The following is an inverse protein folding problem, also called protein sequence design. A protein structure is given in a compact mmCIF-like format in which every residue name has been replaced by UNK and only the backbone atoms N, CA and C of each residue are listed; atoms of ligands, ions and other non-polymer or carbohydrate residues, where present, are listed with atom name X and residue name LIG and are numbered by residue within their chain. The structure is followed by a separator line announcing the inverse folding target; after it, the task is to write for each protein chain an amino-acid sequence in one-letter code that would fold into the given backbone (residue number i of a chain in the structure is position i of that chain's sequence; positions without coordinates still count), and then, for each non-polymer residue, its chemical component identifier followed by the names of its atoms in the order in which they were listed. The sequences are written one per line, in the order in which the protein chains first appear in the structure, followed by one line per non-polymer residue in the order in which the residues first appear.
data_IF_088757828690
#
_entry.id   IF_088757828690
#
_cell.length_a   1.000
_cell.length_b   1.000
_cell.length_c   1.000
_cell.angle_alpha   90.00
_cell.angle_beta   90.00
_cell.angle_gamma   90.00
#
_symmetry.space_group_name_H-M   'P 1'
#
loop_
_entity.id
_entity.type
_entity.pdbx_description
1 polymer ?
#
# COMPACT_ATOMS: atom_id res chain seq x y z
N UNK A 1 -13.85 -20.28 -16.64
CA UNK A 1 -13.34 -19.14 -17.24
C UNK A 1 -11.84 -19.19 -17.54
N UNK A 2 -10.87 -18.85 -18.59
CA UNK A 2 -9.75 -18.99 -18.17
C UNK A 2 -9.11 -17.79 -17.40
N UNK A 3 -8.16 -17.49 -16.59
CA UNK A 3 -7.28 -17.03 -16.02
C UNK A 3 -7.15 -15.97 -16.93
N UNK A 4 -6.78 -16.18 -17.74
CA UNK A 4 -6.38 -15.05 -18.83
C UNK A 4 -7.33 -14.08 -19.28
N UNK A 5 -8.65 -14.78 -19.16
CA UNK A 5 -9.79 -13.56 -19.48
C UNK A 5 -10.22 -12.88 -18.41
N UNK A 6 -9.81 -13.55 -16.89
CA UNK A 6 -10.16 -12.66 -15.48
C UNK A 6 -9.38 -11.25 -15.82
N UNK A 7 -7.65 -12.07 -16.23
CA UNK A 7 -6.88 -10.96 -15.92
C UNK A 7 -7.53 -9.80 -17.27
N UNK A 8 -8.05 -10.05 -18.46
CA UNK A 8 -7.87 -9.21 -19.25
C UNK A 8 -9.42 -8.30 -18.92
N UNK A 9 -10.46 -8.79 -18.62
CA UNK A 9 -11.50 -7.90 -17.75
C UNK A 9 -11.31 -7.23 -16.83
N UNK A 10 -10.06 -7.46 -15.91
CA UNK A 10 -9.75 -6.68 -14.71
C UNK A 10 -8.78 -5.77 -15.12
N UNK A 11 -7.90 -5.61 -16.38
CA UNK A 11 -7.26 -4.55 -17.23
C UNK A 11 -8.07 -4.10 -17.66
N UNK A 12 -9.64 -4.23 -18.27
CA UNK A 12 -10.69 -3.20 -18.63
C UNK A 12 -11.09 -2.25 -18.46
N UNK A 13 -11.60 -3.06 -17.30
CA UNK A 13 -12.57 -2.21 -15.56
C UNK A 13 -11.25 -1.38 -15.15
N UNK A 14 -10.01 -1.85 -14.62
CA UNK A 14 -8.99 -0.76 -14.29
C UNK A 14 -8.88 0.35 -14.97
N UNK A 15 -8.23 -0.32 -16.53
CA UNK A 15 -8.10 1.07 -16.97
C UNK A 15 -9.04 1.56 -17.25
N UNK A 16 -10.36 0.99 -17.54
CA UNK A 16 -11.43 1.97 -17.49
C UNK A 16 -11.71 2.90 -16.40
N UNK A 17 -11.94 2.55 -15.02
CA UNK A 17 -11.64 3.19 -14.22
C UNK A 17 -11.00 4.75 -14.16
N UNK A 18 -9.66 4.11 -14.47
CA UNK A 18 -8.82 5.43 -14.63
C UNK A 18 -9.06 6.30 -15.63
N UNK A 19 -9.32 5.84 -17.15
CA UNK A 19 -9.32 6.99 -18.06
C UNK A 19 -11.07 7.74 -17.77
N UNK A 20 -11.60 6.73 -17.48
CA UNK A 20 -13.27 7.72 -17.23
C UNK A 20 -13.49 8.21 -15.95
N UNK A 21 -13.59 7.49 -14.64
CA UNK A 21 -14.30 7.99 -13.77
C UNK A 21 -12.29 8.26 -12.91
N UNK A 22 -11.22 8.60 -13.10
CA UNK A 22 -10.38 9.28 -13.05
C UNK A 22 -10.42 11.01 -13.55
N UNK A 23 -11.16 11.12 -14.75
CA UNK A 23 -10.88 12.15 -15.50
C UNK A 23 -12.60 12.97 -14.89
N UNK A 24 -13.47 12.09 -14.94
CA UNK A 24 -14.74 12.81 -14.05
C UNK A 24 -14.26 12.90 -12.60
N UNK A 25 -13.57 12.73 -11.79
CA UNK A 25 -12.96 12.65 -10.27
C UNK A 25 -12.36 14.51 -10.69
N UNK A 26 -11.33 13.63 -11.26
CA UNK A 26 -10.41 15.68 -12.15
C UNK A 26 -11.52 16.78 -12.06
N UNK A 27 -12.22 16.50 -12.87
CA UNK A 27 -13.49 17.73 -13.47
C UNK A 27 -14.41 18.35 -12.04
N UNK A 28 -14.78 17.08 -11.56
CA UNK A 28 -15.82 17.24 -10.65
C UNK A 28 -14.73 18.23 -9.48
N UNK A 29 -13.77 17.87 -8.75
CA UNK A 29 -12.91 18.37 -7.55
C UNK A 29 -12.42 19.80 -8.05
N UNK A 30 -12.72 20.18 -9.84
CA UNK A 30 -12.38 20.95 -10.00
C UNK A 30 -10.59 21.47 -9.97
N UNK A 31 -9.88 19.62 -10.22
CA UNK A 31 -8.38 20.30 -10.64
C UNK A 31 -7.70 21.21 -11.43
N UNK A 32 -7.04 21.94 -10.93
CA UNK A 32 -6.13 23.23 -12.19
C UNK A 32 -5.17 22.34 -12.97
N UNK A 33 -5.21 21.94 -13.60
CA UNK A 33 -3.44 21.52 -14.10
C UNK A 33 -2.34 22.89 -14.39
N UNK A 34 -2.69 24.09 -13.77
CA UNK A 34 -1.91 25.36 -14.01
C UNK A 34 -1.45 25.56 -12.56
N UNK A 35 -2.16 25.29 -11.79
CA UNK A 35 -2.40 25.47 -9.92
C UNK A 35 -0.82 24.67 -9.54
N UNK A 36 0.08 25.81 -9.32
CA UNK A 36 1.61 25.16 -8.62
C UNK A 36 1.00 24.87 -6.97
N UNK A 37 1.72 23.83 -7.41
CA UNK A 37 1.82 22.67 -5.79
C UNK A 37 2.45 23.83 -4.66
N UNK A 38 2.67 23.15 -3.46
CA UNK A 38 3.22 23.60 -2.37
C UNK A 38 4.52 23.15 -2.69
N UNK A 39 5.19 22.63 -3.22
CA UNK A 39 6.45 22.26 -4.03
C UNK A 39 7.38 23.27 -4.16
N UNK A 40 6.44 23.62 -5.49
CA UNK A 40 7.04 24.95 -6.08
C UNK A 40 6.45 26.13 -5.43
N UNK A 41 5.51 26.45 -4.64
CA UNK A 41 5.52 27.93 -3.99
C UNK A 41 6.32 28.03 -2.41
N UNK A 42 6.52 26.90 -1.92
CA UNK A 42 7.43 27.45 -0.93
C UNK A 42 8.93 26.86 -1.39
N UNK A 43 9.25 25.93 -1.74
CA UNK A 43 10.38 25.77 -1.81
C UNK A 43 11.58 25.35 -1.18
N UNK A 44 11.27 25.30 -0.03
CA UNK A 44 12.79 25.02 1.05
C UNK A 44 13.69 24.24 0.96
N UNK A 45 13.47 23.38 0.49
CA UNK A 45 14.74 22.73 -0.17
C UNK A 45 14.89 21.61 1.01
N UNK A 46 13.67 21.08 2.04
CA UNK A 46 13.66 20.23 2.95
C UNK A 46 12.63 19.67 3.03
N UNK A 47 11.47 20.24 3.28
CA UNK A 47 10.03 19.19 3.50
C UNK A 47 8.95 19.72 1.97
N UNK A 48 9.51 20.82 1.08
CA UNK A 48 8.69 21.66 -0.06
C UNK A 48 10.02 21.23 -1.26
N UNK A 49 10.10 19.65 -1.53
CA UNK A 49 11.50 20.13 -2.86
C UNK A 49 10.49 19.45 -3.78
N UNK A 50 10.73 20.42 -5.29
CA UNK A 50 10.34 19.91 -6.63
C UNK A 50 10.74 18.43 -7.01
N UNK A 51 9.89 17.64 -7.06
CA UNK A 51 10.43 16.10 -7.50
C UNK A 51 9.84 15.73 -8.97
N UNK A 52 10.31 15.00 -9.36
CA UNK A 52 10.12 14.01 -10.87
C UNK A 52 8.40 13.17 -10.42
N UNK A 53 7.61 13.14 -11.09
CA UNK A 53 6.27 12.81 -11.03
C UNK A 53 6.66 11.37 -10.75
N UNK A 54 7.28 10.54 -11.51
CA UNK A 54 7.54 9.41 -11.26
C UNK A 54 8.34 8.85 -9.95
N UNK A 55 8.80 9.86 -8.93
CA UNK A 55 9.55 9.70 -8.30
C UNK A 55 8.55 9.84 -7.49
N UNK A 56 7.64 10.53 -6.52
CA UNK A 56 6.89 10.76 -6.70
C UNK A 56 5.44 9.68 -6.39
N UNK A 57 5.50 8.89 -7.34
CA UNK A 57 4.34 8.42 -7.55
C UNK A 57 5.20 6.80 -7.18
N UNK A 58 5.79 6.45 -7.35
CA UNK A 58 7.13 5.35 -6.85
C UNK A 58 7.08 5.56 -5.45
N UNK A 59 6.46 6.73 -4.83
CA UNK A 59 6.97 6.69 -2.88
C UNK A 59 5.23 6.23 -2.51
N UNK A 60 4.83 6.77 -3.53
CA UNK A 60 3.20 6.43 -3.02
C UNK A 60 2.79 5.07 -3.52
N UNK A 61 3.15 4.78 -4.39
CA UNK A 61 3.05 3.15 -5.02
C UNK A 61 3.55 1.87 -3.98
N UNK A 62 5.08 2.40 -3.53
CA UNK A 62 5.45 1.89 -2.00
C UNK A 62 4.88 2.03 -0.82
N UNK A 63 4.43 3.02 -0.48
CA UNK A 63 3.80 3.15 1.03
C UNK A 63 2.67 2.13 0.82
N UNK A 64 1.66 1.86 -0.50
CA UNK A 64 0.40 1.18 -0.63
C UNK A 64 1.05 -0.37 -0.72
N UNK A 65 2.40 -0.46 -1.15
CA UNK A 65 2.61 -1.90 -2.02
C UNK A 65 2.99 -2.51 -0.71
N UNK A 66 2.22 -3.64 -0.52
CA UNK A 66 2.68 -4.34 0.94
C UNK A 66 2.20 -5.97 1.14
N UNK A 67 2.42 -6.57 2.21
CA UNK A 67 2.00 -7.75 1.99
C UNK A 67 0.32 -8.00 2.04
N UNK A 68 -0.47 -6.65 2.61
CA UNK A 68 -1.85 -6.89 2.47
C UNK A 68 -2.53 -6.81 1.35
N UNK A 69 -2.13 -5.96 0.45
CA UNK A 69 -2.87 -6.28 -1.01
C UNK A 69 -2.63 -7.74 -1.68
N UNK A 70 -1.45 -8.50 -1.04
CA UNK A 70 -1.77 -9.72 -1.32
C UNK A 70 -2.46 -10.74 -0.35
N UNK A 71 -2.29 -10.72 0.26
CA UNK A 71 -2.84 -11.69 1.55
C UNK A 71 -3.80 -11.32 1.76
N UNK A 72 -4.67 -10.25 1.97
CA UNK A 72 -6.32 -10.10 1.62
C UNK A 72 -6.89 -10.55 1.20
N UNK A 73 -6.62 -10.44 -0.55
CA UNK A 73 -7.70 -11.27 -1.49
C UNK A 73 -7.07 -12.56 -1.03
N UNK A 74 -6.42 -13.39 -0.94
CA UNK A 74 -6.01 -14.94 -0.82
C UNK A 74 -6.69 -15.11 0.17
N UNK A 75 -7.06 -14.54 1.25
CA UNK A 75 -7.80 -14.40 2.38
C UNK A 75 -8.98 -14.51 1.93
N UNK A 76 -9.69 -13.49 1.58
CA UNK A 76 -10.77 -13.52 1.20
C UNK A 76 -11.24 -14.51 -0.11
N UNK A 77 -10.44 -14.78 -0.84
CA UNK A 77 -10.97 -16.20 -1.48
C UNK A 77 -11.67 -17.48 -1.13
N UNK A 78 -11.64 -17.56 0.27
CA UNK A 78 -12.51 -18.75 1.15
C UNK A 78 -13.76 -18.16 0.66
N UNK A 79 -14.21 -16.68 0.64
CA UNK A 79 -15.35 -16.47 0.64
C UNK A 79 -16.28 -16.93 -1.04
N UNK A 80 -15.29 -17.22 -1.94
CA UNK A 80 -15.36 -17.18 -3.19
C UNK A 80 -14.55 -16.48 -4.03
N UNK A 81 -14.21 -16.70 -5.47
CA UNK A 81 -13.23 -15.95 -6.27
C UNK A 81 -14.06 -14.93 -6.88
N UNK A 82 -15.53 -15.35 -7.33
CA UNK A 82 -16.05 -14.04 -7.40
C UNK A 82 -16.46 -12.97 -7.15
N UNK A 83 -16.97 -13.35 -5.44
CA UNK A 83 -16.85 -11.79 -4.57
C UNK A 83 -15.66 -11.23 -4.43
N UNK A 84 -14.94 -11.82 -4.85
CA UNK A 84 -13.29 -11.29 -4.27
C UNK A 84 -13.02 -10.53 -5.57
N UNK A 85 -13.05 -10.88 -6.60
CA UNK A 85 -12.80 -10.03 -7.95
C UNK A 85 -13.50 -9.20 -7.93
N UNK A 86 -15.46 -9.26 -7.98
CA UNK A 86 -15.85 -7.88 -7.73
C UNK A 86 -15.43 -6.81 -6.72
N UNK A 87 -15.22 -6.99 -5.21
CA UNK A 87 -14.57 -6.32 -4.56
C UNK A 87 -13.37 -5.97 -5.46
N UNK A 88 -12.44 -6.64 -5.55
CA UNK A 88 -11.38 -5.56 -6.01
C UNK A 88 -11.48 -4.68 -6.74
N UNK A 89 -12.62 -5.29 -7.88
CA UNK A 89 -12.51 -3.91 -8.94
C UNK A 89 -13.80 -3.44 -8.92
N UNK A 90 -13.89 -3.30 -8.10
CA UNK A 90 -14.91 -2.02 -7.73
C UNK A 90 -14.67 -1.69 -6.62
N UNK A 91 -14.18 -2.00 -5.62
CA UNK A 91 -13.81 -1.63 -4.20
C UNK A 91 -12.51 -0.63 -4.56
N UNK A 92 -11.55 -1.75 -5.63
CA UNK A 92 -10.34 -0.50 -5.71
C UNK A 92 -10.50 0.60 -6.28
N UNK A 93 -12.00 0.77 -7.39
CA UNK A 93 -11.88 1.60 -8.13
C UNK A 93 -13.00 2.95 -7.72
N UNK A 94 -13.75 2.43 -6.93
CA UNK A 94 -14.59 3.33 -6.07
C UNK A 94 -14.18 4.24 -4.90
N UNK A 95 -13.86 3.10 -3.81
CA UNK A 95 -13.41 3.34 -2.38
C UNK A 95 -12.15 3.58 -2.28
N UNK A 96 -11.14 2.70 -3.08
CA UNK A 96 -9.42 2.71 -2.48
C UNK A 96 -8.88 3.94 -3.61
N UNK A 97 -9.22 4.20 -4.64
CA UNK A 97 -8.76 5.18 -5.48
C UNK A 97 -9.07 6.71 -5.08
N UNK A 98 -10.81 6.20 -5.39
CA UNK A 98 -11.17 7.68 -4.56
C UNK A 98 -10.21 8.33 -3.11
N UNK A 99 -10.35 7.38 -2.17
CA UNK A 99 -9.88 7.58 -0.77
C UNK A 99 -8.41 7.95 -0.81
N UNK A 100 -7.88 7.41 -1.86
CA UNK A 100 -6.45 8.04 -1.81
C UNK A 100 -6.33 9.43 -2.50
N UNK A 101 -7.18 9.71 -3.58
CA UNK A 101 -7.00 11.03 -4.33
C UNK A 101 -7.60 11.89 -3.70
N UNK A 102 -9.15 11.99 -3.25
CA UNK A 102 -9.14 12.84 -1.96
C UNK A 102 -8.04 12.90 -0.65
N UNK A 103 -7.62 12.24 -0.19
CA UNK A 103 -6.61 12.43 0.77
C UNK A 103 -5.27 13.22 0.19
N UNK A 104 -4.95 12.71 -1.08
CA UNK A 104 -3.60 13.68 -1.51
C UNK A 104 -4.19 14.93 -1.99
N UNK A 105 -5.28 15.30 -2.54
CA UNK A 105 -6.02 16.22 -3.12
C UNK A 105 -6.29 17.58 -1.75
N UNK A 106 -6.48 16.88 -0.39
CA UNK A 106 -6.91 18.02 0.42
C UNK A 106 -5.43 18.30 0.94
N UNK A 107 -4.33 17.40 1.18
CA UNK A 107 -3.53 17.51 1.44
C UNK A 107 -2.02 18.92 1.04
N UNK A 108 -2.76 18.78 -0.79
CA UNK A 108 -1.91 19.72 -1.35
C UNK A 108 -2.74 21.17 -1.32
N UNK A 109 -4.26 20.97 -0.82
CA UNK A 109 -4.56 22.15 -1.05
C UNK A 109 -4.23 22.81 0.39
N UNK A 110 -3.99 22.30 1.50
CA UNK A 110 -3.86 22.74 2.63
C UNK A 110 -2.30 22.69 2.99
N UNK A 111 -1.80 22.91 1.62
CA UNK A 111 0.10 23.19 1.91
C UNK A 111 0.66 21.88 2.12
N UNK A 112 0.52 20.81 1.65
CA UNK A 112 0.96 19.82 1.88
C UNK A 112 0.67 19.21 3.51
N UNK A 113 0.11 19.65 4.33
CA UNK A 113 0.06 19.10 5.26
C UNK A 113 -1.05 17.89 5.59
N UNK A 114 -0.54 17.08 6.78
CA UNK A 114 -1.36 15.76 7.15
C UNK A 114 -2.58 16.10 7.37
N UNK A 115 -3.32 14.61 7.06
CA UNK A 115 -5.15 14.30 7.26
C UNK A 115 -5.46 15.18 8.72
N UNK A 116 -4.38 15.00 9.88
CA UNK A 116 -4.25 15.04 11.37
C UNK A 116 -4.72 16.40 11.34
N UNK A 117 -3.70 17.34 10.61
CA UNK A 117 -3.84 19.08 10.38
C UNK A 117 -5.40 19.42 9.52
N UNK A 118 -5.69 19.00 8.91
CA UNK A 118 -6.80 19.39 7.95
C UNK A 118 -7.92 18.58 9.21
N UNK A 119 -7.98 17.75 9.77
CA UNK A 119 -8.73 17.24 11.12
C UNK A 119 -8.66 18.33 12.07
N UNK A 120 -7.82 18.98 12.51
CA UNK A 120 -8.03 20.33 13.28
C UNK A 120 -8.38 20.95 12.93
N UNK A 121 -8.24 21.72 11.96
CA UNK A 121 -8.81 22.80 11.22
C UNK A 121 -10.08 22.34 11.25
N UNK A 122 -10.97 21.52 10.69
CA UNK A 122 -12.17 21.24 10.63
C UNK A 122 -13.69 20.87 11.29
N UNK A 123 -12.27 20.04 12.19
CA UNK A 123 -13.68 19.12 13.07
C UNK A 123 -12.91 20.17 14.69
N UNK A 124 -11.45 20.03 15.10
CA UNK A 124 -11.18 20.84 15.85
C UNK A 124 -10.29 19.96 16.81
N UNK A 125 -9.38 20.08 17.83
CA UNK A 125 -8.26 19.71 18.54
C UNK A 125 -8.61 18.52 19.09
N UNK A 126 -9.83 18.16 19.48
CA UNK A 126 -10.33 17.06 20.14
C UNK A 126 -10.79 15.90 19.28
N UNK A 127 -11.40 16.27 17.69
CA UNK A 127 -11.00 15.32 16.94
C UNK A 127 -10.06 14.84 16.07
N UNK A 128 -9.11 15.53 16.41
CA UNK A 128 -7.34 15.39 16.10
C UNK A 128 -6.83 14.58 16.67
N UNK A 129 -6.77 14.69 17.89
CA UNK A 129 -6.31 13.73 19.16
C UNK A 129 -7.47 12.27 18.83
N UNK A 130 -8.69 11.99 18.59
CA UNK A 130 -9.48 10.82 18.55
C UNK A 130 -8.77 10.30 17.02
N UNK A 131 -8.56 11.04 16.14
CA UNK A 131 -7.95 10.39 14.87
C UNK A 131 -6.61 9.74 14.94
N UNK A 132 -5.57 10.35 15.75
CA UNK A 132 -4.76 10.30 15.99
C UNK A 132 -4.50 9.28 17.09
N UNK A 133 -5.20 8.65 17.58
CA UNK A 133 -5.40 7.90 18.83
C UNK A 133 -5.65 6.60 17.90
N UNK A 134 -6.62 6.47 16.85
CA UNK A 134 -7.45 5.35 16.37
C UNK A 134 -6.17 4.95 15.53
N UNK A 135 -5.57 5.99 14.47
CA UNK A 135 -5.09 5.77 14.07
C UNK A 135 -3.24 5.47 14.03
N UNK A 136 -2.89 5.16 15.42
CA UNK A 136 -2.09 4.82 16.24
C UNK A 136 -2.24 3.88 16.54
N UNK A 137 -3.30 3.21 17.43
CA UNK A 137 -3.74 2.19 17.49
C UNK A 137 -4.02 0.75 16.00
N UNK A 138 -4.50 1.21 15.30
CA UNK A 138 -4.46 0.74 13.89
C UNK A 138 -3.19 0.58 13.23
N UNK A 139 -2.00 0.98 13.37
CA UNK A 139 -1.08 1.19 13.08
C UNK A 139 -0.24 0.18 13.70
N UNK A 140 -0.64 -0.04 15.32
CA UNK A 140 -0.28 -1.37 15.73
C UNK A 140 -0.23 -2.32 15.40
N UNK A 141 -1.58 -2.76 15.11
CA UNK A 141 -2.26 -3.17 14.99
C UNK A 141 -1.63 -4.41 13.21
N UNK A 142 -1.24 -3.26 12.12
CA UNK A 142 -1.12 -3.65 11.01
C UNK A 142 0.73 -3.99 11.50
N UNK A 143 1.24 -3.49 12.17
CA UNK A 143 2.19 -4.24 12.37
C UNK A 143 2.60 -5.34 12.76
N UNK A 144 1.53 -5.62 13.50
CA UNK A 144 1.69 -6.93 14.45
C UNK A 144 1.00 -8.12 13.47
N UNK A 145 0.11 -7.32 12.47
CA UNK A 145 -0.07 -8.73 11.69
C UNK A 145 0.82 -9.17 10.02
N UNK A 146 1.76 -7.26 9.79
CA UNK A 146 2.55 -8.06 8.73
C UNK A 146 4.08 -8.73 9.84
N UNK A 147 3.81 -8.53 10.92
CA UNK A 147 4.93 -9.49 11.19
C UNK A 147 4.57 -10.95 12.00
N UNK A 148 3.12 -10.84 12.28
CA UNK A 148 2.80 -12.66 11.89
C UNK A 148 2.58 -12.96 10.51
N UNK A 149 2.55 -12.35 9.39
CA UNK A 149 2.79 -12.78 8.23
C UNK A 149 3.90 -13.08 7.76
N UNK A 150 5.17 -12.39 7.95
CA UNK A 150 6.74 -12.38 7.88
C UNK A 150 6.82 -13.74 8.81
N UNK A 151 6.44 -14.02 10.26
CA UNK A 151 7.65 -14.79 10.90
C UNK A 151 6.64 -16.16 10.32
N UNK A 152 5.75 -16.14 9.75
CA UNK A 152 4.79 -17.31 9.48
C UNK A 152 5.81 -17.80 7.99
N UNK A 153 6.07 -17.09 7.40
CA UNK A 153 6.32 -16.79 5.80
C UNK A 153 8.22 -17.38 6.15
N UNK A 154 8.89 -17.10 6.95
CA UNK A 154 10.02 -17.73 7.21
C UNK A 154 10.25 -18.89 8.86
N UNK A 155 8.83 -19.69 8.83
CA UNK A 155 9.04 -20.48 9.15
C UNK A 155 9.08 -22.02 8.55
N UNK A 156 10.38 -22.48 9.15
CA UNK A 156 10.99 -23.57 8.55
C UNK A 156 10.64 -25.07 8.97
N UNK A 157 9.64 -24.88 10.14
CA UNK A 157 9.03 -26.24 10.83
C UNK A 157 7.53 -26.06 11.04
N UNK A 158 6.86 -26.83 10.84
CA UNK A 158 5.32 -27.14 11.00
C UNK A 158 5.39 -28.45 11.84
N UNK A 159 4.61 -27.65 12.96
CA UNK A 159 3.90 -28.25 14.61
C UNK A 159 2.48 -28.71 13.83
N UNK A 160 2.48 -30.15 13.98
CA UNK A 160 1.06 -30.48 14.27
C UNK A 160 1.15 -31.67 15.10
N UNK A 161 -0.23 -30.89 16.15
CA UNK A 161 -0.40 -32.16 17.21
C UNK A 161 -1.83 -32.81 16.67
N UNK A 162 -1.86 -33.97 16.34
CA UNK A 162 -2.28 -35.56 16.47
C UNK A 162 -2.89 -36.20 17.83
N UNK A 163 -3.70 -36.12 18.32
CA UNK A 163 -4.16 -36.94 19.42
C UNK A 163 -3.22 -36.63 20.31
N UNK A 164 -2.67 -35.86 20.80
CA UNK A 164 -1.47 -35.27 21.67
C UNK A 164 -0.16 -35.65 21.87
N UNK A 165 0.31 -36.02 20.21
CA UNK A 165 1.50 -36.22 19.99
C UNK A 165 2.42 -35.13 18.85
N UNK A 166 2.89 -34.49 19.91
CA UNK A 166 3.53 -32.94 18.26
C UNK A 166 4.45 -33.92 17.49
N UNK A 167 4.29 -33.84 16.35
CA UNK A 167 4.90 -33.85 15.22
C UNK A 167 5.20 -32.97 14.78
N UNK A 168 6.94 -32.47 14.43
CA UNK A 168 7.37 -31.54 14.22
C UNK A 168 7.63 -32.08 12.14
N UNK A 169 7.02 -31.43 10.95
CA UNK A 169 7.52 -31.80 9.72
C UNK A 169 8.60 -30.40 9.10
N UNK A 170 9.55 -30.65 8.26
CA UNK A 170 9.80 -29.71 7.50
C UNK A 170 9.23 -28.69 6.51
N UNK A 171 8.96 -27.66 6.68
CA UNK A 171 8.00 -26.72 5.86
C UNK A 171 9.56 -26.24 5.14
N UNK A 172 9.52 -26.66 3.81
CA UNK A 172 10.28 -26.94 2.80
C UNK A 172 10.19 -25.21 1.91
N UNK A 173 8.82 -24.41 1.59
CA UNK A 173 8.23 -23.39 1.46
C UNK A 173 9.07 -22.18 2.39
N UNK A 174 9.38 -22.43 4.05
CA UNK A 174 9.42 -21.58 4.69
C UNK A 174 10.71 -21.27 4.39
N UNK A 175 11.35 -22.56 4.56
CA UNK A 175 12.68 -22.64 4.47
C UNK A 175 13.09 -21.69 3.20
N UNK A 176 12.83 -22.70 1.84
CA UNK A 176 13.20 -21.71 0.84
C UNK A 176 12.51 -20.15 0.66
N UNK A 177 12.08 -19.26 1.60
CA UNK A 177 11.76 -18.08 1.43
C UNK A 177 13.31 -17.63 2.55
N UNK A 178 13.32 -17.94 3.15
CA UNK A 178 14.09 -17.80 4.33
C UNK A 178 15.50 -17.82 3.41
N UNK A 179 15.76 -18.64 3.31
CA UNK A 179 17.05 -18.42 1.72
C UNK A 179 17.25 -17.69 1.21
N UNK A 180 16.26 -17.73 0.49
CA UNK A 180 15.78 -16.48 -0.74
C UNK A 180 15.83 -15.14 -0.25
N UNK A 181 15.45 -15.07 0.98
CA UNK A 181 15.74 -13.59 1.43
C UNK A 181 17.40 -13.37 2.02
N UNK A 182 17.61 -13.98 2.85
CA UNK A 182 18.97 -13.79 2.66
C UNK A 182 19.86 -13.73 1.25
N UNK A 183 19.72 -14.61 0.69
CA UNK A 183 20.87 -14.21 -0.92
C UNK A 183 20.41 -12.26 -1.36
N UNK A 184 19.17 -12.22 -1.26
CA UNK A 184 18.73 -10.77 -1.84
C UNK A 184 19.28 -9.54 -0.71
N UNK A 185 19.48 -10.03 0.40
CA UNK A 185 19.85 -8.78 1.81
C UNK A 185 21.66 -9.03 1.10
N UNK A 186 22.26 -10.19 0.71
CA UNK A 186 23.08 -9.97 0.68
C UNK A 186 24.03 -9.09 -0.87
N UNK A 187 23.27 -9.42 -1.50
CA UNK A 187 22.77 -8.87 -3.11
C UNK A 187 22.88 -7.43 -3.00
N UNK A 188 21.87 -7.11 -2.11
CA UNK A 188 21.70 -5.92 -2.06
C UNK A 188 22.88 -4.51 -1.41
N UNK A 189 23.16 -5.14 -0.05
CA UNK A 189 24.41 -4.69 0.53
C UNK A 189 25.95 -5.11 -0.42
N UNK A 190 25.63 -5.57 -1.21
CA UNK A 190 27.26 -5.93 -2.15
C UNK A 190 26.96 -4.44 -3.26
N UNK A 191 25.55 -4.77 -3.93
CA UNK A 191 25.62 -3.52 -4.95
C UNK A 191 25.35 -2.07 -4.00
N UNK A 192 24.49 -1.84 -2.69
CA UNK A 192 24.94 -0.38 -2.52
C UNK A 192 26.44 -0.35 -1.97
N UNK A 193 27.61 -0.99 -1.85
CA UNK A 193 28.81 -1.15 -1.73
C UNK A 193 29.47 -0.67 -3.38
N UNK A 194 29.10 -1.23 -3.65
CA UNK A 194 29.77 -1.59 -5.52
C UNK A 194 29.11 -0.42 -5.60
N UNK A 195 28.16 0.41 -5.86
CA UNK A 195 27.59 1.57 -6.12
C UNK A 195 28.56 2.57 -4.99
N UNK A 196 28.75 2.50 -3.86
CA UNK A 196 29.67 3.52 -3.38
C UNK A 196 30.93 3.84 -3.63
N UNK A 197 31.36 2.69 -3.86
CA UNK A 197 33.25 3.01 -4.61
C UNK A 197 33.25 2.46 -5.73
N UNK A 198 32.25 3.07 -6.69
CA UNK A 198 32.48 2.80 -8.22
C UNK A 198 31.95 4.11 -8.51
N UNK A 199 31.23 4.90 -8.19
CA UNK A 199 30.91 6.57 -8.22
C UNK A 199 32.31 7.68 -7.12
#
# INVERSE_FOLDING_TARGET
MSGLVIMLIALAVLGGGYFFYGKHLERTWGIDPNAKTPAYEINDGIDYVPSDKSVVFGHQFASIAGAGPINGPIVAAMFGWVPVLLWILIGGVFFGAVQDFVAMYASVKNKGKTIGYIIEQYIGKTGKKLFLAFTWLFSILVVAAFADVVAQTFNGFTKTVTDGVETVANNLAGGQVASTSMFFIVAAVGLGLFLKHTK
#
